data_IF_579402719192
#
_entry.id   IF_579402719192
#
_cell.length_a   1.000
_cell.length_b   1.000
_cell.length_c   1.000
_cell.angle_alpha   90.00
_cell.angle_beta   90.00
_cell.angle_gamma   90.00
#
_symmetry.space_group_name_H-M   'P 1'
#
loop_
_entity.id
_entity.type
_entity.pdbx_description
1 polymer ?
#
# COMPACT_ATOMS: atom_id res chain seq x y z
N UNK A 1 -22.03 20.02 27.08
CA UNK A 1 -21.43 18.57 26.55
C UNK A 1 -21.86 17.83 26.29
N UNK A 2 -22.70 16.59 25.33
CA UNK A 2 -23.70 15.88 25.15
C UNK A 2 -23.04 14.54 25.61
N UNK A 3 -23.55 13.63 26.54
CA UNK A 3 -23.15 12.41 26.90
C UNK A 3 -22.91 11.39 25.55
N UNK A 4 -23.26 11.53 24.58
CA UNK A 4 -23.07 11.18 23.48
C UNK A 4 -21.32 11.53 22.83
N UNK A 5 -21.14 12.92 22.92
CA UNK A 5 -19.69 13.13 22.41
C UNK A 5 -18.36 12.61 23.42
N UNK A 6 -18.88 12.90 24.73
CA UNK A 6 -17.77 11.78 26.14
C UNK A 6 -17.70 10.13 25.33
N UNK A 7 -18.69 10.04 25.48
CA UNK A 7 -18.65 8.13 25.25
C UNK A 7 -17.76 7.69 23.72
N UNK A 8 -17.78 8.45 22.91
CA UNK A 8 -17.14 8.44 21.58
C UNK A 8 -15.55 8.50 21.64
N UNK A 9 -15.16 9.13 22.93
CA UNK A 9 -13.81 9.20 23.12
C UNK A 9 -13.51 7.87 24.11
N UNK A 10 -14.23 7.68 24.64
CA UNK A 10 -13.88 6.60 26.18
C UNK A 10 -13.27 5.24 25.45
N UNK A 11 -13.84 5.08 24.39
CA UNK A 11 -13.43 3.28 23.75
C UNK A 11 -11.54 3.54 23.88
N UNK A 12 -11.36 3.40 24.74
CA UNK A 12 -9.67 2.88 25.19
C UNK A 12 -9.37 1.49 25.56
N UNK A 13 -9.80 0.53 24.45
CA UNK A 13 -9.09 -0.30 25.27
C UNK A 13 -7.91 -1.00 24.80
N UNK A 14 -7.24 -0.73 26.06
CA UNK A 14 -5.49 -0.91 26.75
C UNK A 14 -4.99 -2.19 25.83
N UNK A 15 -5.67 -3.62 26.19
CA UNK A 15 -5.27 -4.46 26.02
C UNK A 15 -5.29 -5.08 24.23
N UNK A 16 -5.96 -4.66 23.71
CA UNK A 16 -6.28 -3.99 22.07
C UNK A 16 -4.84 -3.37 21.55
N UNK A 17 -4.06 -2.41 22.49
CA UNK A 17 -2.92 -1.56 22.00
C UNK A 17 -2.36 -2.36 22.47
N UNK A 18 -2.27 -2.93 23.23
CA UNK A 18 -0.88 -4.36 23.38
C UNK A 18 -0.74 -5.18 22.27
N UNK A 19 -1.67 -5.71 22.15
CA UNK A 19 -2.08 -6.69 21.10
C UNK A 19 -1.34 -6.56 19.75
N UNK A 20 -2.22 -5.14 19.17
CA UNK A 20 -1.90 -4.19 17.89
C UNK A 20 0.04 -4.24 17.76
N UNK A 21 0.22 -3.33 18.95
CA UNK A 21 1.70 -3.23 18.88
C UNK A 21 2.52 -4.07 18.79
N UNK A 22 2.25 -5.51 19.23
CA UNK A 22 3.08 -7.00 19.07
C UNK A 22 3.29 -7.34 17.78
N UNK A 23 2.19 -7.52 17.43
CA UNK A 23 1.67 -7.50 15.55
C UNK A 23 2.26 -6.85 14.94
N UNK A 24 2.13 -5.66 14.88
CA UNK A 24 2.51 -4.43 14.24
C UNK A 24 4.37 -4.19 14.30
N UNK A 25 4.49 -4.40 15.73
CA UNK A 25 6.13 -4.27 15.72
C UNK A 25 7.12 -5.33 15.27
N UNK A 26 6.69 -6.31 16.43
CA UNK A 26 7.70 -7.48 16.11
C UNK A 26 7.42 -8.50 15.23
N UNK A 27 6.57 -8.73 14.50
CA UNK A 27 5.92 -9.39 13.46
C UNK A 27 5.93 -8.62 11.96
N UNK A 28 5.00 -7.65 11.91
CA UNK A 28 4.87 -6.93 10.48
C UNK A 28 6.44 -6.38 9.91
N UNK A 29 6.68 -5.63 11.50
CA UNK A 29 8.17 -4.58 10.70
C UNK A 29 9.19 -5.47 10.57
N UNK A 30 9.83 -6.23 10.78
CA UNK A 30 10.44 -7.83 10.32
C UNK A 30 10.16 -7.78 9.26
N UNK A 31 8.92 -8.87 8.54
CA UNK A 31 8.60 -8.98 7.52
C UNK A 31 8.66 -8.40 6.30
N UNK A 32 8.42 -6.87 6.62
CA UNK A 32 8.40 -5.84 5.83
C UNK A 32 9.82 -5.69 5.48
N UNK A 33 10.27 -5.10 6.53
CA UNK A 33 12.19 -5.21 6.29
C UNK A 33 12.62 -6.37 5.30
N UNK A 34 12.30 -7.43 5.74
CA UNK A 34 12.95 -8.72 4.90
C UNK A 34 12.17 -9.05 3.88
N UNK A 35 10.88 -8.70 3.27
CA UNK A 35 10.35 -7.91 1.98
C UNK A 35 11.02 -7.38 1.10
N UNK A 36 11.59 -6.22 2.10
CA UNK A 36 12.39 -4.97 1.02
C UNK A 36 13.66 -5.31 0.55
N UNK A 37 14.26 -6.10 1.30
CA UNK A 37 15.48 -6.85 0.64
C UNK A 37 15.03 -7.95 -0.02
N UNK A 38 14.89 -8.55 0.10
CA UNK A 38 14.02 -9.89 -0.86
C UNK A 38 13.79 -9.67 -2.22
N UNK A 39 13.03 -8.62 -2.23
CA UNK A 39 12.13 -7.66 -3.68
C UNK A 39 13.61 -7.02 -4.00
N UNK A 40 14.05 -5.83 -3.33
CA UNK A 40 15.56 -5.56 -4.00
C UNK A 40 16.67 -6.06 -4.81
N UNK A 41 16.85 -7.36 -3.51
CA UNK A 41 17.82 -8.51 -4.53
C UNK A 41 17.15 -8.92 -5.83
N UNK A 42 16.06 -9.31 -5.70
CA UNK A 42 15.27 -9.44 -7.19
C UNK A 42 15.12 -8.63 -8.22
N UNK A 43 15.00 -7.27 -7.93
CA UNK A 43 15.13 -5.84 -9.01
C UNK A 43 16.28 -6.37 -9.21
N UNK A 44 17.56 -6.10 -8.55
CA UNK A 44 18.91 -6.18 -9.17
C UNK A 44 19.02 -7.03 -10.12
N UNK A 45 18.77 -8.10 -9.90
CA UNK A 45 18.81 -9.42 -10.79
C UNK A 45 18.09 -9.12 -12.23
N UNK A 46 16.91 -8.91 -12.33
CA UNK A 46 16.26 -8.55 -13.24
C UNK A 46 16.81 -7.31 -13.88
N UNK A 47 17.34 -6.11 -13.10
CA UNK A 47 18.10 -5.20 -13.98
C UNK A 47 18.65 -5.92 -15.04
N UNK A 48 20.21 -6.79 -14.17
CA UNK A 48 21.38 -7.22 -14.46
C UNK A 48 21.00 -8.35 -15.94
N UNK A 49 20.40 -8.97 -16.05
CA UNK A 49 19.39 -9.62 -17.14
C UNK A 49 18.67 -8.97 -17.95
N UNK A 50 18.84 -7.38 -18.47
CA UNK A 50 18.56 -7.11 -19.03
C UNK A 50 16.87 -7.42 -19.73
N UNK A 51 16.22 -7.51 -18.57
CA UNK A 51 15.19 -8.11 -18.25
C UNK A 51 13.75 -7.58 -19.05
N UNK A 52 13.78 -6.04 -19.57
CA UNK A 52 13.22 -5.30 -20.26
C UNK A 52 12.55 -5.76 -21.51
N UNK A 53 13.22 -6.83 -21.89
CA UNK A 53 13.01 -7.43 -23.49
C UNK A 53 12.61 -8.42 -23.03
N UNK A 54 12.44 -9.20 -22.37
CA UNK A 54 12.11 -10.59 -21.40
C UNK A 54 10.84 -10.85 -21.30
N UNK A 55 10.31 -12.22 -21.03
CA UNK A 55 9.22 -12.75 -20.50
C UNK A 55 9.50 -12.25 -18.79
N UNK A 56 10.22 -11.90 -18.69
CA UNK A 56 10.37 -11.39 -17.11
C UNK A 56 10.10 -9.86 -16.92
N UNK A 57 9.17 -9.14 -17.74
CA UNK A 57 9.06 -7.82 -17.79
C UNK A 57 8.25 -7.52 -16.68
N UNK A 58 6.64 -7.97 -16.29
CA UNK A 58 5.60 -8.05 -15.76
C UNK A 58 6.48 -8.49 -14.14
N UNK A 59 7.45 -9.72 -13.99
CA UNK A 59 7.63 -9.98 -12.62
C UNK A 59 9.03 -8.78 -12.18
N UNK A 60 9.57 -8.16 -13.21
CA UNK A 60 10.09 -6.74 -12.89
C UNK A 60 8.86 -6.03 -12.17
N UNK A 61 8.36 -5.60 -12.97
CA UNK A 61 6.81 -4.55 -11.97
C UNK A 61 6.73 -5.03 -10.76
N UNK A 62 6.40 -6.35 -10.83
CA UNK A 62 5.91 -6.68 -9.91
C UNK A 62 6.87 -6.49 -8.48
N UNK A 63 8.01 -7.19 -8.41
CA UNK A 63 9.04 -6.87 -7.43
C UNK A 63 9.75 -5.74 -6.81
N UNK A 64 9.68 -4.79 -8.22
CA UNK A 64 9.03 -3.09 -7.89
C UNK A 64 7.98 -2.26 -6.73
N UNK A 65 6.89 -3.07 -7.16
CA UNK A 65 5.48 -2.85 -6.43
C UNK A 65 5.63 -3.58 -4.79
N UNK A 66 5.65 -4.90 -5.09
CA UNK A 66 6.26 -5.63 -3.57
C UNK A 66 7.37 -5.04 -2.83
N UNK A 67 8.38 -4.53 -3.11
CA UNK A 67 8.98 -3.57 -2.45
C UNK A 67 8.45 -2.22 -1.94
N UNK A 68 8.02 -1.35 -2.75
CA UNK A 68 7.27 -0.49 -2.22
C UNK A 68 6.52 -0.83 -0.81
N UNK A 69 5.39 -1.83 -1.50
CA UNK A 69 4.16 -2.22 -0.56
C UNK A 69 4.81 -2.16 0.76
N UNK A 70 6.15 -2.95 1.11
CA UNK A 70 7.02 -3.61 2.15
C UNK A 70 7.35 -1.97 2.78
N UNK A 71 8.16 -1.35 2.29
CA UNK A 71 8.47 0.37 2.42
C UNK A 71 7.56 0.92 2.97
N UNK A 72 6.53 0.93 2.30
CA UNK A 72 4.93 1.79 3.00
C UNK A 72 4.50 1.33 4.38
N UNK A 73 4.68 0.05 4.39
CA UNK A 73 4.48 -0.60 5.30
C UNK A 73 4.89 0.09 6.93
N UNK A 74 6.36 0.37 6.91
CA UNK A 74 6.78 1.11 8.19
C UNK A 74 6.46 2.33 8.52
N UNK A 75 6.47 3.71 7.25
CA UNK A 75 5.50 4.48 7.81
C UNK A 75 3.71 4.66 8.24
N UNK A 76 3.58 3.73 7.44
CA UNK A 76 1.95 3.72 7.66
C UNK A 76 1.53 2.89 9.45
N UNK A 77 2.29 1.66 8.99
CA UNK A 77 1.68 1.04 10.24
C UNK A 77 3.35 0.88 11.71
N UNK A 78 4.16 0.95 11.55
CA UNK A 78 5.07 1.11 12.56
C UNK A 78 4.59 1.81 13.03
N UNK A 79 4.94 3.16 12.20
CA UNK A 79 4.98 4.34 13.06
C UNK A 79 3.37 5.12 13.91
N UNK A 80 2.73 4.84 13.05
CA UNK A 80 1.05 4.71 13.91
C UNK A 80 1.23 4.08 15.59
N UNK A 81 1.57 2.62 15.38
CA UNK A 81 1.42 1.55 16.41
C UNK A 81 2.82 2.10 17.82
N UNK A 82 3.74 2.88 16.96
CA UNK A 82 5.21 3.27 18.09
C UNK A 82 4.36 4.59 18.84
N UNK A 83 3.65 5.35 17.64
CA UNK A 83 3.12 6.86 18.86
C UNK A 83 2.08 6.73 19.70
N UNK A 84 0.89 5.35 19.73
CA UNK A 84 0.05 5.27 20.27
C UNK A 84 0.99 4.94 21.76
N UNK A 85 1.73 3.39 21.97
CA UNK A 85 2.30 2.82 22.09
C UNK A 85 2.98 3.61 23.53
N UNK A 86 3.73 4.67 22.97
CA UNK A 86 4.86 5.46 23.38
C UNK A 86 4.38 6.58 24.05
N UNK A 87 3.11 7.05 23.45
CA UNK A 87 2.49 8.43 24.07
C UNK A 87 3.45 9.49 23.29
N UNK A 88 3.96 9.29 22.31
CA UNK A 88 5.03 10.58 21.60
C UNK A 88 4.02 11.52 20.96
N UNK A 89 3.35 12.37 21.39
CA UNK A 89 2.53 13.24 20.61
C UNK A 89 3.45 13.90 19.03
N UNK A 90 4.25 14.67 18.96
CA UNK A 90 5.12 14.66 18.07
C UNK A 90 5.28 13.36 16.93
N UNK A 91 5.26 12.70 17.05
CA UNK A 91 4.98 11.22 16.33
C UNK A 91 3.82 11.29 15.01
N UNK A 92 2.75 11.36 16.79
CA UNK A 92 1.38 11.28 16.00
C UNK A 92 0.92 12.12 15.71
N UNK A 93 1.67 13.26 15.47
CA UNK A 93 0.87 14.92 14.78
C UNK A 93 1.41 14.47 13.02
N UNK A 94 2.76 14.30 13.40
CA UNK A 94 3.69 13.83 12.23
C UNK A 94 3.34 12.89 11.07
N UNK A 95 2.75 11.71 12.13
CA UNK A 95 2.20 10.69 11.20
C UNK A 95 0.49 11.17 10.16
N UNK A 96 0.23 11.68 10.80
CA UNK A 96 -1.73 12.55 10.86
C UNK A 96 -1.26 13.58 9.40
N UNK A 97 0.14 14.20 9.50
CA UNK A 97 0.06 14.82 8.31
C UNK A 97 0.47 14.46 7.08
N UNK A 98 1.23 13.05 7.02
CA UNK A 98 1.62 12.14 5.59
C UNK A 98 0.46 11.40 5.50
N UNK A 99 -0.53 10.38 6.22
CA UNK A 99 -1.12 9.38 6.49
C UNK A 99 -1.95 9.12 5.15
N UNK A 100 -2.46 9.96 5.31
CA UNK A 100 -3.26 10.12 3.39
C UNK A 100 -2.76 10.13 2.15
N UNK A 101 -1.46 10.15 1.98
CA UNK A 101 -0.79 10.25 0.67
C UNK A 101 -0.16 8.85 0.84
N UNK A 102 0.30 8.36 1.47
CA UNK A 102 0.90 7.01 2.18
C UNK A 102 -0.06 5.95 1.47
N UNK A 103 -1.30 6.04 2.65
CA UNK A 103 -2.49 5.54 2.33
C UNK A 103 -2.62 5.47 0.80
N UNK A 104 -2.86 6.30 0.01
CA UNK A 104 -3.65 6.83 -1.35
C UNK A 104 -2.11 5.64 -2.24
N UNK A 105 -1.44 6.45 -1.54
CA UNK A 105 0.26 5.16 -2.61
C UNK A 105 -0.19 3.94 -1.90
N UNK A 106 -0.02 3.43 -1.09
CA UNK A 106 -0.30 1.60 -0.82
C UNK A 106 -1.27 1.16 -1.51
N UNK A 107 -2.43 1.70 -1.53
CA UNK A 107 -3.74 1.64 -2.24
C UNK A 107 -3.22 1.29 -3.78
N UNK A 108 -2.79 2.18 -4.70
CA UNK A 108 -2.30 2.35 -5.76
C UNK A 108 -1.21 0.77 -6.10
N UNK A 109 -0.22 0.87 -5.27
CA UNK A 109 1.02 0.25 -5.31
C UNK A 109 0.36 -1.38 -5.32
N UNK A 110 -0.69 -1.29 -4.50
CA UNK A 110 -1.10 -2.88 -4.44
C UNK A 110 -1.85 -3.08 -5.07
N UNK A 111 -2.71 -2.52 -5.94
CA UNK A 111 -4.02 -2.49 -6.82
C UNK A 111 -3.07 -2.99 -8.20
N UNK A 112 -1.57 -2.23 -8.13
CA UNK A 112 -0.62 -2.27 -9.71
C UNK A 112 -0.54 -3.73 -9.87
N UNK A 113 0.05 -4.29 -8.61
CA UNK A 113 1.06 -5.55 -8.23
C UNK A 113 0.14 -6.23 -8.25
N UNK A 114 -1.34 -6.22 -7.86
CA UNK A 114 -2.32 -7.68 -8.28
C UNK A 114 -2.60 -7.48 -10.12
N UNK A 115 -2.56 -6.60 -10.92
CA UNK A 115 -3.20 -6.31 -11.90
C UNK A 115 -1.69 -6.53 -12.92
N UNK A 116 -0.59 -6.18 -12.49
CA UNK A 116 1.11 -6.55 -13.16
C UNK A 116 0.65 -8.59 -12.89
N UNK A 117 0.61 -8.81 -11.85
CA UNK A 117 0.81 -10.43 -11.80
C UNK A 117 -0.58 -11.05 -13.07
N UNK A 118 -1.74 -10.52 -13.02
CA UNK A 118 -2.78 -10.99 -13.66
C UNK A 118 -2.04 -10.81 -15.41
N UNK A 119 -1.79 -10.02 -15.40
CA UNK A 119 -0.54 -9.48 -16.92
C UNK A 119 0.35 -10.60 -17.49
N UNK A 120 1.47 -10.98 -15.85
CA UNK A 120 1.94 -12.20 -16.22
C UNK A 120 1.56 -13.72 -15.94
N UNK A 121 0.57 -13.64 -15.48
CA UNK A 121 -0.09 -15.10 -15.81
C UNK A 121 -0.94 -15.03 -17.54
N UNK A 122 -1.43 -14.46 -17.82
CA UNK A 122 -1.97 -14.22 -19.14
C UNK A 122 -0.85 -14.16 -20.23
N UNK A 123 0.31 -13.41 -20.21
CA UNK A 123 1.40 -13.47 -20.90
C UNK A 123 1.78 -15.02 -20.88
N UNK A 124 1.94 -15.75 -19.77
CA UNK A 124 2.38 -17.27 -19.85
C UNK A 124 0.93 -18.12 -20.50
N UNK A 125 -0.05 -18.09 -20.12
CA UNK A 125 -1.33 -18.31 -20.90
C UNK A 125 -0.93 -17.95 -22.34
N UNK A 126 -1.00 -16.69 -23.06
CA UNK A 126 -1.05 -17.00 -24.32
C UNK A 126 0.15 -17.77 -25.06
N UNK A 127 1.32 -17.26 -24.70
CA UNK A 127 2.50 -18.31 -24.95
C UNK A 127 2.29 -19.94 -25.15
N UNK A 128 1.67 -20.70 -24.03
CA UNK A 128 1.37 -21.97 -23.91
C UNK A 128 0.48 -22.11 -25.03
N UNK A 129 -0.84 -21.01 -24.97
CA UNK A 129 -2.25 -21.26 -25.92
C UNK A 129 -1.52 -20.99 -27.36
N UNK A 130 -0.63 -21.01 -27.84
CA UNK A 130 0.33 -20.61 -29.53
C UNK A 130 -0.86 -19.78 -30.43
N UNK A 131 -2.05 -19.17 -29.50
CA UNK A 131 -3.08 -18.51 -30.50
C UNK A 131 -2.65 -17.11 -30.78
N UNK A 132 -2.66 -17.01 -32.45
CA UNK A 132 -1.63 -15.79 -33.71
C UNK A 132 -2.42 -15.20 -33.03
N UNK A 133 -4.10 -14.82 -32.86
CA UNK A 133 -4.32 -13.58 -32.65
C UNK A 133 -4.03 -12.50 -31.54
N UNK A 134 -3.34 -13.20 -30.40
CA UNK A 134 -2.66 -12.65 -28.95
C UNK A 134 -1.42 -12.71 -29.12
N UNK A 135 -0.54 -12.75 -30.65
CA UNK A 135 0.35 -12.47 -30.22
C UNK A 135 1.14 -11.52 -29.88
N UNK A 136 0.32 -10.19 -30.61
CA UNK A 136 1.07 -9.03 -30.11
C UNK A 136 1.73 -8.83 -28.47
N UNK A 137 0.49 -9.16 -27.11
CA UNK A 137 0.66 -9.10 -26.08
C UNK A 137 1.98 -9.74 -25.76
N UNK A 138 2.76 -10.40 -26.53
CA UNK A 138 4.01 -11.20 -26.18
C UNK A 138 5.42 -10.37 -27.08
N UNK A 139 5.21 -9.38 -27.81
CA UNK A 139 5.92 -8.53 -28.14
C UNK A 139 6.64 -7.48 -27.17
N UNK A 140 7.51 -6.72 -27.56
CA UNK A 140 8.24 -5.93 -26.34
C UNK A 140 7.08 -4.59 -26.43
N UNK A 141 6.72 -4.45 -27.26
CA UNK A 141 5.62 -3.18 -27.54
C UNK A 141 4.16 -3.28 -26.77
N UNK A 142 4.51 -4.87 -27.20
CA UNK A 142 2.70 -5.08 -26.71
C UNK A 142 2.70 -5.26 -24.99
N UNK A 143 4.02 -5.93 -24.29
CA UNK A 143 4.23 -5.77 -22.53
C UNK A 143 4.32 -4.33 -22.19
N UNK A 144 5.05 -3.32 -22.58
CA UNK A 144 5.48 -1.92 -22.37
C UNK A 144 3.75 -1.34 -22.36
N UNK A 145 3.03 -1.37 -23.40
CA UNK A 145 1.25 -0.78 -23.74
C UNK A 145 0.55 -1.09 -22.64
N UNK A 146 0.33 -2.47 -22.25
CA UNK A 146 0.00 -3.39 -21.63
C UNK A 146 0.24 -3.07 -19.89
N UNK A 147 1.31 -2.82 -19.64
CA UNK A 147 1.89 -2.29 -18.79
C UNK A 147 1.62 -0.70 -18.20
N UNK A 148 1.52 -0.14 -19.28
CA UNK A 148 0.93 1.43 -18.96
C UNK A 148 -0.44 1.41 -19.13
N UNK A 149 -1.21 1.26 -19.86
CA UNK A 149 -2.46 0.95 -19.76
C UNK A 149 -3.00 0.36 -18.19
N UNK A 150 -2.34 -0.71 -17.78
CA UNK A 150 -2.52 -1.26 -16.15
C UNK A 150 -2.59 -0.16 -15.67
N UNK A 151 -1.32 0.34 -15.58
CA UNK A 151 -1.00 1.55 -14.36
C UNK A 151 -1.64 2.59 -14.92
N UNK A 152 -2.37 3.28 -15.26
CA UNK A 152 -3.09 4.72 -15.81
C UNK A 152 -4.75 3.62 -15.38
N UNK A 153 -5.12 2.64 -15.58
CA UNK A 153 -6.09 2.22 -14.81
C UNK A 153 -6.31 1.94 -13.59
N UNK A 154 -5.11 1.27 -12.98
CA UNK A 154 -4.78 1.48 -12.01
C UNK A 154 -5.25 2.67 -10.99
N UNK A 155 -4.42 3.97 -11.60
CA UNK A 155 -4.47 5.47 -11.22
C UNK A 155 -5.89 5.97 -11.13
N UNK A 156 -6.69 5.76 -12.16
CA UNK A 156 -8.28 6.12 -12.54
C UNK A 156 -9.01 5.05 -11.51
N UNK A 157 -9.00 4.00 -11.22
CA UNK A 157 -9.50 3.52 -10.30
C UNK A 157 -9.31 4.32 -8.58
N UNK A 158 -8.04 4.24 -8.61
CA UNK A 158 -7.85 4.86 -7.32
C UNK A 158 -7.52 6.20 -6.65
N UNK A 159 -8.41 7.00 -7.87
CA UNK A 159 -8.07 8.75 -7.72
C UNK A 159 -8.86 8.96 -6.73
N UNK A 160 -10.38 8.13 -6.80
CA UNK A 160 -11.58 8.27 -5.63
C UNK A 160 -10.88 8.47 -4.13
N UNK A 161 -10.03 7.76 -4.44
CA UNK A 161 -9.95 7.41 -2.68
C UNK A 161 -9.13 8.22 -2.03
N UNK A 162 -8.52 9.33 -2.26
CA UNK A 162 -7.90 10.71 -2.11
C UNK A 162 -9.07 11.53 -1.40
N UNK A 163 -10.36 11.38 -2.21
CA UNK A 163 -11.70 12.13 -1.60
C UNK A 163 -12.28 11.25 -0.39
N UNK A 164 -12.11 10.04 -0.07
CA UNK A 164 -12.92 9.16 0.20
C UNK A 164 -12.73 9.08 2.04
N UNK A 165 -11.18 10.46 2.33
CA UNK A 165 -11.08 10.38 4.15
C UNK A 165 -10.63 11.75 4.11
N UNK A 166 -11.21 12.42 5.48
CA UNK A 166 -11.16 13.51 6.32
C UNK A 166 -10.57 13.29 7.40
N UNK A 167 -9.30 14.31 7.57
CA UNK A 167 -8.98 14.57 9.19
C UNK A 167 -9.48 14.75 9.72
N UNK A 168 -10.85 14.45 10.76
CA UNK A 168 -11.80 15.45 11.61
C UNK A 168 -10.94 15.45 12.75
N UNK A 169 -10.80 17.08 13.15
CA UNK A 169 -9.94 17.29 14.80
C UNK A 169 -10.95 17.62 15.54
N UNK A 170 -11.12 17.04 16.78
CA UNK A 170 -11.83 16.89 18.19
C UNK A 170 -11.39 17.14 18.93
N UNK A 171 -11.36 18.11 19.31
CA UNK A 171 -11.21 19.39 20.52
C UNK A 171 -11.24 18.70 22.04
N UNK A 172 -12.17 18.00 22.36
CA UNK A 172 -12.49 17.26 23.36
C UNK A 172 -12.11 16.15 23.48
N UNK A 173 -11.85 15.37 23.11
CA UNK A 173 -10.80 14.11 23.21
C UNK A 173 -9.43 14.07 23.77
N UNK A 174 -8.57 13.40 24.29
CA UNK A 174 -7.44 13.28 24.57
C UNK A 174 -6.69 13.09 23.55
N UNK A 175 -5.12 13.56 24.11
CA UNK A 175 -4.43 13.93 22.87
C UNK A 175 -3.88 13.10 21.99
N UNK A 176 -4.35 11.53 22.06
CA UNK A 176 -3.98 10.41 20.96
C UNK A 176 -5.61 10.10 20.47
N UNK A 177 -7.16 10.89 20.91
CA UNK A 177 -7.63 10.46 19.64
C UNK A 177 -8.32 12.16 19.33
N UNK A 178 -7.50 13.03 19.09
CA UNK A 178 -8.31 14.19 18.54
C UNK A 178 -8.28 14.65 16.97
N UNK A 179 -7.09 13.70 16.49
CA UNK A 179 -7.61 13.37 15.03
C UNK A 179 -7.39 11.82 14.70
N UNK A 180 -8.89 12.14 14.10
CA UNK A 180 -9.22 10.55 13.44
C UNK A 180 -9.77 10.52 11.67
N UNK A 181 -9.43 10.01 11.96
CA UNK A 181 -9.09 9.67 10.22
C UNK A 181 -10.54 9.02 9.99
N UNK A 182 -11.77 9.64 9.18
CA UNK A 182 -13.60 9.94 8.83
C UNK A 182 -13.39 9.38 7.36
N UNK A 183 -14.52 8.41 6.96
CA UNK A 183 -14.80 8.18 5.72
C UNK A 183 -15.81 9.32 5.52
N UNK A 184 -15.33 10.17 4.70
CA UNK A 184 -16.38 11.26 3.75
C UNK A 184 -17.05 10.23 2.64
N UNK A 185 -18.11 10.01 3.70
CA UNK A 185 -19.64 9.13 2.88
C UNK A 185 -21.01 10.22 3.03
N UNK A 186 -20.50 11.14 2.17
CA UNK A 186 -21.78 12.42 1.98
C UNK A 186 -21.89 11.92 0.44
N UNK A 187 -22.57 11.26 -0.02
CA UNK A 187 -23.62 11.16 -0.80
C UNK A 187 -25.11 11.61 -0.66
#
# INVERSE_FOLDING_TARGET
MNETEAMECAEKNEGYDDVRFALVVYIGTPVAFLGTVFNGILLIIFCHKKSLNSPDFYLLFLAIFDMLICMLYIPFFTMDALAIYYQIKSLHHLWHTYVMQIYCMSRFVQFGAVYMMLCATFERFVYISSKQCLSWFITDNGRLITAIVTLVISLIFRFPTFFDYKIVYRANCPPFQVLKLVFDFEL
#
